data_IF_759012745608
#
_entry.id   IF_759012745608
#
_cell.length_a   1.000
_cell.length_b   1.000
_cell.length_c   1.000
_cell.angle_alpha   90.00
_cell.angle_beta   90.00
_cell.angle_gamma   90.00
#
_symmetry.space_group_name_H-M   'P 1'
#
loop_
_entity.id
_entity.type
_entity.pdbx_description
1 polymer ?
#
# COMPACT_ATOMS: atom_id res chain seq x y z
N UNK A 1 18.78 0.94 -4.95
CA UNK A 1 17.66 2.23 -4.16
C UNK A 1 17.46 1.30 -3.41
N UNK A 2 17.44 0.78 -2.02
CA UNK A 2 16.85 0.25 -1.22
C UNK A 2 15.82 0.53 -0.61
N UNK A 3 14.72 -0.45 -1.42
CA UNK A 3 13.04 -0.22 -0.94
C UNK A 3 12.98 -0.44 1.04
N UNK A 4 12.83 0.75 1.36
CA UNK A 4 12.69 0.56 2.64
C UNK A 4 11.54 0.05 3.04
N UNK A 5 11.24 -1.10 3.58
CA UNK A 5 10.22 -1.78 4.35
C UNK A 5 9.23 -0.83 4.81
N UNK A 6 8.51 -0.53 3.80
CA UNK A 6 7.27 0.34 3.75
C UNK A 6 6.41 0.26 5.54
N UNK A 7 6.97 0.58 6.86
CA UNK A 7 6.28 0.02 7.75
C UNK A 7 5.05 0.59 7.77
N UNK A 8 4.03 -0.08 7.73
CA UNK A 8 2.31 0.07 7.19
C UNK A 8 1.71 1.17 8.42
N UNK A 9 1.66 2.37 7.86
CA UNK A 9 0.50 3.23 8.67
C UNK A 9 -0.94 2.17 9.90
N UNK A 10 -1.05 1.10 9.36
CA UNK A 10 -2.02 0.45 10.62
C UNK A 10 -0.50 -0.07 12.05
N UNK A 11 0.11 -0.35 11.37
CA UNK A 11 0.84 -0.81 13.17
C UNK A 11 1.65 0.32 13.71
N UNK A 12 1.85 1.11 13.23
CA UNK A 12 2.48 2.27 14.00
C UNK A 12 1.06 3.25 14.75
N UNK A 13 -0.07 2.73 13.81
CA UNK A 13 -1.16 3.57 14.71
C UNK A 13 -1.51 2.55 16.30
N UNK A 14 -1.06 1.08 16.16
CA UNK A 14 -1.33 0.17 17.23
C UNK A 14 -0.34 0.18 17.98
N UNK A 15 1.31 0.07 17.64
CA UNK A 15 2.04 1.03 18.45
C UNK A 15 1.93 2.43 19.25
N UNK A 16 1.10 3.28 19.14
CA UNK A 16 0.65 4.29 19.49
C UNK A 16 -0.67 4.58 20.84
N UNK A 17 -0.77 3.42 20.12
CA UNK A 17 -2.18 2.80 20.60
C UNK A 17 -2.16 1.75 22.25
N UNK A 18 -0.79 1.32 21.77
CA UNK A 18 -0.10 0.26 23.43
C UNK A 18 0.79 0.67 23.93
N UNK A 19 1.38 1.93 23.30
CA UNK A 19 2.05 3.14 24.25
C UNK A 19 1.19 3.82 25.13
N UNK A 20 0.05 4.25 24.69
CA UNK A 20 -1.14 4.94 25.38
C UNK A 20 -1.53 3.97 27.14
N UNK A 21 -1.91 3.05 26.29
CA UNK A 21 -2.09 1.88 27.10
C UNK A 21 -0.93 2.06 28.27
N UNK A 22 0.33 1.66 27.92
CA UNK A 22 1.39 1.57 28.91
C UNK A 22 1.46 3.15 29.68
N UNK A 23 1.39 4.11 29.35
CA UNK A 23 1.83 5.12 30.01
C UNK A 23 0.28 5.63 30.85
N UNK A 24 -0.34 5.01 30.02
CA UNK A 24 -2.03 5.26 31.18
C UNK A 24 -1.72 4.46 32.48
N UNK A 25 -1.62 3.14 32.09
CA UNK A 25 -1.38 2.15 33.34
C UNK A 25 -0.31 2.88 34.45
N UNK A 26 0.66 3.25 33.78
CA UNK A 26 2.12 3.90 34.64
C UNK A 26 1.60 5.01 35.61
N UNK A 27 0.70 5.89 34.95
CA UNK A 27 0.61 6.76 35.71
C UNK A 27 -0.97 6.76 36.54
N UNK A 28 -1.88 5.51 36.25
CA UNK A 28 -2.57 5.58 37.33
C UNK A 28 -2.06 4.76 38.46
N UNK A 29 -0.83 4.12 38.36
CA UNK A 29 0.15 3.48 39.49
C UNK A 29 0.56 4.40 40.30
N UNK A 30 1.33 5.66 39.36
CA UNK A 30 1.90 6.53 40.52
C UNK A 30 1.46 7.20 41.19
N UNK A 31 0.00 7.57 40.55
CA UNK A 31 -1.02 8.40 41.74
C UNK A 31 -1.56 7.42 42.88
N UNK A 32 -1.97 5.99 42.52
CA UNK A 32 -1.98 5.55 43.46
C UNK A 32 -1.11 5.44 44.44
N UNK A 33 0.26 5.14 44.28
CA UNK A 33 1.58 5.36 45.50
C UNK A 33 1.47 6.09 45.64
N UNK A 34 1.44 7.26 45.06
CA UNK A 34 1.49 9.17 45.77
C UNK A 34 0.16 8.86 46.69
N UNK A 35 -1.20 8.39 46.61
CA UNK A 35 -2.24 8.59 47.22
C UNK A 35 -1.99 7.93 48.95
N UNK A 36 -1.19 6.66 48.44
CA UNK A 36 -0.73 5.75 49.58
C UNK A 36 -0.02 5.88 50.30
N UNK A 37 1.30 7.40 50.07
CA UNK A 37 1.74 7.66 50.96
C UNK A 37 1.27 9.08 51.73
N UNK A 38 0.29 9.29 51.59
CA UNK A 38 -0.60 9.94 52.74
C UNK A 38 -0.94 9.42 53.71
N UNK A 39 -1.33 7.91 53.15
CA UNK A 39 -1.72 7.20 54.57
C UNK A 39 -0.88 6.17 54.84
N UNK A 40 0.29 6.41 55.21
CA UNK A 40 1.32 4.94 55.85
C UNK A 40 1.88 4.34 55.47
N UNK A 41 1.16 3.58 53.62
CA UNK A 41 1.93 2.18 54.26
C UNK A 41 2.96 2.28 52.40
N UNK A 42 3.13 3.32 52.06
CA UNK A 42 4.25 3.03 51.18
C UNK A 42 5.77 4.03 51.17
N UNK A 43 6.94 3.25 51.06
CA UNK A 43 7.99 3.92 50.67
C UNK A 43 8.61 4.69 50.22
N UNK A 44 8.90 5.62 50.52
CA UNK A 44 9.72 6.70 48.98
C UNK A 44 10.25 6.35 48.28
N UNK A 45 11.06 5.02 48.36
CA UNK A 45 11.80 4.57 47.20
C UNK A 45 10.39 4.17 46.40
N UNK A 46 9.84 3.35 46.82
CA UNK A 46 8.44 2.94 45.30
C UNK A 46 7.48 4.12 44.91
N UNK A 47 7.55 4.81 45.60
CA UNK A 47 6.78 6.05 44.51
C UNK A 47 8.01 6.85 43.64
N UNK A 48 9.12 6.84 44.55
CA UNK A 48 10.32 7.05 42.99
C UNK A 48 10.97 6.18 41.85
N UNK A 49 10.42 5.20 42.52
CA UNK A 49 9.86 3.74 41.35
C UNK A 49 9.07 4.04 39.60
N UNK A 50 7.83 4.19 40.97
CA UNK A 50 6.42 4.36 40.08
C UNK A 50 6.54 5.98 38.96
N UNK A 51 7.34 6.70 39.33
CA UNK A 51 7.69 7.68 38.83
C UNK A 51 8.66 7.63 37.45
N UNK A 52 9.74 7.17 38.16
CA UNK A 52 10.55 6.52 37.08
C UNK A 52 10.00 5.95 35.73
N UNK A 53 8.78 4.85 36.36
CA UNK A 53 8.47 4.00 35.25
C UNK A 53 7.34 4.68 34.36
N UNK A 54 6.77 6.09 35.26
CA UNK A 54 5.50 7.00 34.39
C UNK A 54 6.37 7.65 33.49
N UNK A 55 7.60 8.11 33.48
CA UNK A 55 8.34 9.26 32.94
C UNK A 55 8.79 8.10 31.78
N UNK A 56 9.55 6.82 31.88
CA UNK A 56 9.78 6.10 30.84
C UNK A 56 8.63 5.88 29.84
N UNK A 57 7.44 5.74 29.98
CA UNK A 57 6.65 5.42 29.45
C UNK A 57 5.79 6.43 28.67
N UNK A 58 5.53 7.42 29.26
CA UNK A 58 5.79 8.98 28.62
C UNK A 58 6.47 9.06 27.90
N UNK A 59 8.23 9.10 27.85
CA UNK A 59 8.44 9.09 26.46
C UNK A 59 8.81 8.08 25.77
N UNK A 60 8.76 6.88 25.75
CA UNK A 60 7.80 6.01 25.10
C UNK A 60 6.99 6.47 24.19
N UNK A 61 5.60 6.95 24.61
CA UNK A 61 4.87 7.35 24.11
C UNK A 61 4.79 8.66 22.85
N UNK A 62 5.92 9.17 23.72
CA UNK A 62 6.38 10.49 22.75
C UNK A 62 7.01 10.22 21.71
N UNK A 63 7.96 9.15 21.51
CA UNK A 63 8.51 8.62 20.74
C UNK A 63 7.50 7.53 19.71
N UNK A 64 6.56 6.83 20.02
CA UNK A 64 5.58 6.12 19.19
C UNK A 64 5.02 7.65 18.28
N UNK A 65 4.34 8.84 18.90
CA UNK A 65 4.01 9.59 18.16
C UNK A 65 4.27 10.53 17.33
N UNK A 66 5.80 11.20 17.36
CA UNK A 66 6.42 11.37 16.72
C UNK A 66 6.99 10.52 15.21
N UNK A 67 7.60 9.14 15.70
CA UNK A 67 7.52 8.19 14.81
C UNK A 67 6.14 8.05 13.17
N UNK A 68 4.82 8.54 14.45
CA UNK A 68 3.74 8.28 13.34
C UNK A 68 3.38 9.75 12.46
N UNK A 69 3.70 11.44 13.28
CA UNK A 69 3.77 11.79 12.87
C UNK A 69 5.10 12.09 11.40
N UNK A 70 5.83 11.91 11.60
CA UNK A 70 7.20 11.98 10.92
C UNK A 70 6.28 10.95 8.81
N UNK A 71 5.87 9.56 9.63
CA UNK A 71 4.99 9.30 8.35
C UNK A 71 3.92 9.97 7.71
N UNK A 72 3.05 10.69 8.73
CA UNK A 72 2.42 11.26 8.49
C UNK A 72 2.72 12.92 7.65
N UNK A 73 3.63 13.30 7.87
CA UNK A 73 3.95 14.45 7.51
C UNK A 73 4.83 14.45 5.97
N UNK A 74 5.35 12.62 5.86
CA UNK A 74 5.40 12.00 4.27
C UNK A 74 6.34 12.59 3.80
N UNK A 75 6.17 12.10 2.34
CA UNK A 75 6.87 12.59 1.28
C UNK A 75 6.76 14.20 0.77
N UNK A 76 7.60 15.14 0.44
CA UNK A 76 7.95 16.21 0.00
C UNK A 76 7.05 15.95 -0.98
N UNK A 77 5.81 17.09 -1.56
CA UNK A 77 5.33 17.47 -2.65
C UNK A 77 6.16 17.02 -4.50
N UNK A 78 7.15 17.29 -4.35
CA UNK A 78 8.12 16.55 -5.54
C UNK A 78 7.96 15.31 -6.05
N UNK A 79 8.07 14.53 -4.62
CA UNK A 79 7.75 12.98 -4.68
C UNK A 79 6.89 12.97 -4.93
N UNK A 80 5.82 13.21 -4.40
CA UNK A 80 4.56 12.39 -4.47
C UNK A 80 4.20 12.68 -6.50
N UNK A 81 4.31 13.91 -6.25
CA UNK A 81 4.18 14.23 -8.02
C UNK A 81 5.17 13.13 -9.07
N UNK A 82 5.71 13.11 -8.69
CA UNK A 82 7.06 12.14 -9.23
C UNK A 82 6.61 10.80 -9.48
N UNK A 83 6.06 10.06 -8.43
CA UNK A 83 5.73 8.75 -8.31
C UNK A 83 4.01 8.94 -8.85
N UNK A 84 3.35 9.72 -8.86
CA UNK A 84 1.96 9.79 -9.72
C UNK A 84 2.48 9.78 -11.42
N UNK A 85 3.39 10.81 -11.97
CA UNK A 85 3.29 10.66 -12.72
C UNK A 85 4.00 9.24 -13.57
N UNK A 86 4.73 8.46 -12.73
CA UNK A 86 5.66 7.18 -12.80
C UNK A 86 4.52 6.64 -12.70
N UNK A 87 3.24 6.03 -12.07
CA UNK A 87 1.59 5.81 -11.94
C UNK A 87 1.53 5.57 -13.35
N UNK A 88 1.09 7.03 -13.94
CA UNK A 88 0.32 7.52 -14.85
C UNK A 88 1.18 6.89 -16.41
N UNK A 89 2.40 7.23 -16.22
CA UNK A 89 3.41 6.31 -17.52
C UNK A 89 3.21 4.81 -17.30
N UNK A 90 2.65 4.09 -16.41
CA UNK A 90 2.90 2.60 -16.44
C UNK A 90 1.34 2.23 -16.33
N UNK A 91 0.12 2.85 -15.74
CA UNK A 91 -1.28 2.96 -16.32
C UNK A 91 -0.91 2.86 -17.89
N UNK A 92 -0.44 3.98 -18.49
CA UNK A 92 -0.55 3.82 -20.19
C UNK A 92 -0.01 3.02 -21.08
N UNK A 93 1.50 2.66 -20.17
CA UNK A 93 1.76 1.31 -20.65
C UNK A 93 1.06 -0.16 -20.83
N UNK A 94 0.14 0.01 -19.49
CA UNK A 94 -0.61 -1.14 -19.23
C UNK A 94 -1.46 -1.44 -20.35
N UNK A 95 -2.24 0.02 -20.72
CA UNK A 95 -3.43 -0.07 -21.46
C UNK A 95 -2.87 -0.19 -23.13
N UNK A 96 -1.58 0.50 -23.18
CA UNK A 96 -1.11 0.30 -24.41
C UNK A 96 -1.02 -1.38 -24.82
N UNK A 97 -0.12 -2.10 -23.98
CA UNK A 97 -0.39 -3.62 -24.00
C UNK A 97 -1.53 -3.94 -23.84
N UNK A 98 -2.52 -4.14 -23.34
CA UNK A 98 -4.24 -4.22 -23.82
C UNK A 98 -4.06 -4.26 -25.08
N UNK A 99 -4.21 -3.22 -25.32
CA UNK A 99 -4.65 -2.78 -26.97
C UNK A 99 -3.99 -3.78 -28.02
N UNK A 100 -2.80 -4.18 -27.61
CA UNK A 100 -1.98 -4.58 -28.39
C UNK A 100 -2.58 -6.29 -28.16
N UNK A 101 -2.40 -6.69 -27.04
CA UNK A 101 -3.17 -8.38 -26.81
C UNK A 101 -4.56 -8.15 -27.93
N UNK A 102 -5.71 -7.17 -27.42
CA UNK A 102 -6.72 -6.96 -27.90
C UNK A 102 -6.90 -7.79 -29.46
N UNK A 103 -5.96 -6.99 -30.46
CA UNK A 103 -5.09 -6.66 -31.60
C UNK A 103 -4.98 -8.05 -32.11
N UNK A 104 -4.48 -9.01 -31.08
CA UNK A 104 -4.53 -10.41 -31.12
C UNK A 104 -5.41 -11.25 -31.84
N UNK A 105 -7.07 -10.43 -30.97
CA UNK A 105 -7.79 -11.73 -31.06
C UNK A 105 -8.41 -10.70 -32.92
N UNK A 106 -8.93 -11.91 -33.64
CA UNK A 106 -10.10 -11.39 -34.89
C UNK A 106 -11.20 -11.54 -34.24
N UNK A 107 -11.68 -10.55 -34.76
CA UNK A 107 -13.64 -11.09 -34.53
C UNK A 107 -14.11 -10.27 -35.91
N UNK A 108 -15.39 -11.13 -36.50
CA UNK A 108 -16.02 -10.91 -37.37
C UNK A 108 -16.33 -9.60 -37.76
N UNK A 109 -15.96 -8.66 -38.61
CA UNK A 109 -16.39 -7.31 -38.90
C UNK A 109 -17.79 -7.45 -39.24
N UNK A 110 -18.47 -8.61 -40.15
CA UNK A 110 -19.77 -8.47 -40.62
C UNK A 110 -20.87 -9.99 -40.23
N UNK A 111 -21.80 -10.38 -40.37
CA UNK A 111 -22.46 -11.70 -40.18
C UNK A 111 -22.51 -11.88 -41.36
N UNK A 112 -22.17 -13.30 -42.17
CA UNK A 112 -21.88 -13.85 -43.62
C UNK A 112 -21.11 -15.16 -42.71
N UNK A 113 -20.72 -16.46 -43.76
CA UNK A 113 -20.15 -17.56 -43.51
C UNK A 113 -18.67 -17.46 -43.62
N UNK A 114 -17.53 -18.02 -43.46
CA UNK A 114 -16.11 -18.39 -43.26
C UNK A 114 -16.46 -19.20 -44.24
N UNK A 115 -15.72 -19.01 -45.34
CA UNK A 115 -15.43 -19.99 -46.55
C UNK A 115 -14.20 -20.49 -46.63
N UNK A 116 -13.30 -20.04 -46.15
CA UNK A 116 -11.48 -20.52 -46.10
C UNK A 116 -10.57 -19.72 -45.08
N UNK A 117 -10.16 -20.76 -43.91
CA UNK A 117 -9.11 -20.39 -42.85
C UNK A 117 -7.86 -20.41 -43.19
N UNK A 118 -7.41 -19.79 -43.79
CA UNK A 118 -5.83 -19.80 -44.31
C UNK A 118 -4.65 -19.69 -43.40
N UNK A 119 -4.63 -19.28 -42.48
CA UNK A 119 -4.08 -19.40 -40.94
C UNK A 119 -4.17 -20.59 -40.42
N UNK A 120 -2.78 -21.33 -40.12
CA UNK A 120 -2.86 -22.54 -39.52
C UNK A 120 -1.75 -22.31 -37.84
N UNK A 121 -2.28 -23.04 -37.03
CA UNK A 121 -1.53 -22.80 -35.92
C UNK A 121 -0.04 -22.91 -35.88
N UNK A 122 0.63 -22.07 -35.31
CA UNK A 122 2.18 -21.92 -35.07
C UNK A 122 2.63 -21.27 -36.61
N UNK A 123 2.21 -21.14 -37.13
CA UNK A 123 2.34 -20.53 -38.42
C UNK A 123 2.37 -18.64 -38.27
N UNK A 124 4.46 -18.46 -38.38
CA UNK A 124 4.52 -17.15 -38.67
C UNK A 124 4.06 -16.22 -39.51
N UNK A 125 3.21 -15.26 -39.18
CA UNK A 125 2.80 -13.63 -39.96
C UNK A 125 3.85 -12.58 -40.13
N UNK A 126 4.11 -12.16 -41.56
CA UNK A 126 5.05 -11.17 -41.17
C UNK A 126 3.62 -9.94 -41.85
N UNK A 127 3.84 -8.77 -41.35
CA UNK A 127 3.15 -7.39 -41.57
C UNK A 127 3.86 -6.90 -42.55
N UNK A 128 5.02 -7.53 -43.10
CA UNK A 128 5.93 -6.68 -44.64
C UNK A 128 5.20 -7.34 -45.68
N UNK A 129 4.29 -8.67 -45.90
CA UNK A 129 3.62 -9.31 -47.00
C UNK A 129 2.43 -9.39 -46.46
N UNK A 130 1.35 -8.65 -46.29
CA UNK A 130 -0.06 -8.95 -45.47
C UNK A 130 -0.92 -10.27 -46.37
N UNK A 131 -0.82 -11.07 -45.58
CA UNK A 131 -1.68 -12.58 -46.19
C UNK A 131 -2.89 -12.66 -45.54
N UNK A 132 -4.05 -12.96 -45.96
CA UNK A 132 -5.34 -13.13 -45.36
C UNK A 132 -5.15 -14.25 -44.63
N UNK A 133 -5.98 -13.88 -43.62
CA UNK A 133 -5.84 -15.33 -42.18
C UNK A 133 -7.47 -15.91 -42.93
N UNK A 134 -8.30 -15.28 -43.07
CA UNK A 134 -9.66 -16.07 -43.99
C UNK A 134 -10.11 -15.59 -44.51
N UNK A 135 -11.26 -15.85 -45.34
CA UNK A 135 -12.56 -15.16 -46.20
C UNK A 135 -13.64 -15.44 -45.68
N UNK A 136 -14.20 -14.48 -45.64
CA UNK A 136 -15.46 -14.50 -45.39
C UNK A 136 -16.94 -13.99 -46.86
N UNK A 137 -17.74 -14.52 -46.71
CA UNK A 137 -18.46 -14.12 -47.72
C UNK A 137 -19.89 -13.66 -46.78
N UNK A 138 -20.06 -12.05 -46.98
CA UNK A 138 -21.53 -11.85 -46.62
C UNK A 138 -22.65 -12.22 -46.42
N UNK A 139 -23.65 -12.60 -45.87
CA UNK A 139 -24.95 -13.41 -45.79
C UNK A 139 -25.87 -12.40 -46.19
N UNK A 140 -25.92 -12.08 -47.17
CA UNK A 140 -27.47 -11.38 -47.81
C UNK A 140 -28.43 -11.83 -47.49
N UNK A 141 -29.32 -11.89 -46.66
CA UNK A 141 -30.75 -11.88 -46.40
C UNK A 141 -31.27 -10.34 -46.90
#
# INVERSE_FOLDING_TARGET
MVGQPTRCRPCLRTAVGYATARAEEAQKTYERAQALREGVSVTTARVLETQRDARVFAAQLAEARARLALLRAGSREEDIREAEARRDTATAQLEEARAQLDQCSIRAPVDGAVVDVVANPGQFMSLAVPAPLLHMVQDKR
#
